data_IF_988611643232
#
_entry.id   IF_988611643232
#
_cell.length_a   1.000
_cell.length_b   1.000
_cell.length_c   1.000
_cell.angle_alpha   90.00
_cell.angle_beta   90.00
_cell.angle_gamma   90.00
#
_symmetry.space_group_name_H-M   'P 1'
#
loop_
_entity.id
_entity.type
_entity.pdbx_description
1 polymer ?
#
# COMPACT_ATOMS: atom_id res chain seq x y z
N UNK A 1 -21.16 -1.22 1.72
CA UNK A 1 -20.27 -1.11 0.61
C UNK A 1 -20.49 -2.44 -0.37
N UNK A 2 -20.81 -2.08 -1.90
CA UNK A 2 -20.88 -2.75 -2.78
C UNK A 2 -19.27 -3.17 -3.34
N UNK A 3 -18.88 -4.40 -3.88
CA UNK A 3 -17.73 -4.50 -4.25
C UNK A 3 -17.69 -3.68 -5.42
N UNK A 4 -16.49 -2.85 -5.72
CA UNK A 4 -16.22 -2.51 -6.66
C UNK A 4 -16.68 -2.88 -7.86
N UNK A 5 -17.10 -2.61 -9.28
CA UNK A 5 -17.19 -3.02 -10.02
C UNK A 5 -16.11 -3.19 -10.72
N UNK A 6 -15.13 -2.59 -10.43
CA UNK A 6 -14.04 -2.93 -10.96
C UNK A 6 -12.67 -3.66 -10.36
N UNK A 7 -12.22 -5.12 -10.74
CA UNK A 7 -11.17 -5.55 -9.71
C UNK A 7 -9.68 -4.17 -9.80
N UNK A 8 -9.13 -4.55 -8.78
CA UNK A 8 -8.04 -3.55 -8.20
C UNK A 8 -6.56 -4.41 -8.50
N UNK A 9 -5.93 -4.13 -9.57
CA UNK A 9 -4.60 -4.58 -9.86
C UNK A 9 -3.25 -3.94 -8.92
N UNK A 10 -2.60 -4.56 -8.46
CA UNK A 10 -1.57 -4.24 -7.85
C UNK A 10 -0.60 -4.93 -8.05
N UNK A 11 0.62 -4.25 -8.13
CA UNK A 11 1.86 -5.43 -8.79
C UNK A 11 2.90 -4.77 -7.52
N UNK A 12 3.71 -5.95 -7.19
CA UNK A 12 4.43 -5.77 -5.77
C UNK A 12 6.19 -6.14 -6.54
N UNK A 13 6.75 -5.02 -6.38
CA UNK A 13 7.88 -4.87 -6.72
C UNK A 13 9.30 -5.30 -6.08
N UNK A 14 10.20 -6.07 -6.07
CA UNK A 14 10.76 -6.68 -5.28
C UNK A 14 12.28 -6.56 -6.01
N UNK A 15 13.53 -6.23 -6.15
CA UNK A 15 14.88 -6.42 -6.82
C UNK A 15 14.91 -6.56 -8.33
N UNK A 16 15.12 -7.66 -8.44
CA UNK A 16 15.06 -8.61 -9.80
C UNK A 16 13.70 -9.85 -10.32
N UNK A 17 12.94 -9.53 -8.54
CA UNK A 17 11.75 -10.45 -8.96
C UNK A 17 11.80 -10.96 -7.34
N UNK A 18 10.52 -11.87 -7.31
CA UNK A 18 10.43 -12.49 -5.98
C UNK A 18 11.01 -13.88 -5.90
N UNK A 19 11.49 -14.44 -7.21
CA UNK A 19 12.32 -15.43 -7.23
C UNK A 19 13.64 -15.48 -6.74
N UNK A 20 14.37 -16.15 -5.95
CA UNK A 20 15.35 -16.00 -5.80
C UNK A 20 16.70 -15.91 -6.96
N UNK A 21 16.70 -16.74 -7.88
CA UNK A 21 17.59 -16.97 -8.43
C UNK A 21 16.55 -16.04 -10.18
N UNK A 22 15.56 -15.17 -9.73
CA UNK A 22 15.64 -14.06 -10.72
C UNK A 22 16.70 -13.00 -11.57
N UNK A 23 17.41 -13.01 -10.42
CA UNK A 23 18.55 -11.75 -11.32
C UNK A 23 19.22 -12.29 -12.18
N UNK A 24 19.90 -13.82 -12.41
CA UNK A 24 20.48 -14.74 -13.86
C UNK A 24 19.17 -14.30 -15.07
N UNK A 25 17.87 -14.08 -14.43
CA UNK A 25 17.02 -14.18 -15.71
C UNK A 25 16.65 -12.46 -16.39
N UNK A 26 17.31 -12.12 -15.38
CA UNK A 26 17.37 -10.06 -15.81
C UNK A 26 18.63 -9.96 -16.51
N UNK A 27 19.12 -10.33 -16.72
CA UNK A 27 19.93 -10.23 -17.70
C UNK A 27 21.34 -8.04 -17.42
N UNK A 28 21.30 -7.50 -18.39
CA UNK A 28 21.41 -6.61 -17.90
C UNK A 28 20.85 -5.75 -16.60
N UNK A 29 19.24 -6.16 -16.72
CA UNK A 29 18.25 -5.30 -15.90
C UNK A 29 19.13 -5.63 -14.14
N UNK A 30 19.81 -6.53 -14.04
CA UNK A 30 20.33 -7.14 -12.89
C UNK A 30 21.12 -6.20 -12.22
N UNK A 31 22.14 -5.46 -13.07
CA UNK A 31 23.40 -4.47 -12.98
C UNK A 31 22.88 -3.52 -12.54
N UNK A 32 21.38 -3.19 -12.46
CA UNK A 32 20.85 -1.66 -12.51
C UNK A 32 19.65 -1.52 -11.13
N UNK A 33 19.65 -2.86 -10.35
CA UNK A 33 18.64 -2.62 -9.42
C UNK A 33 19.20 -1.57 -8.17
N UNK A 34 19.83 -1.22 -7.93
CA UNK A 34 20.60 -0.13 -7.64
C UNK A 34 20.36 1.14 -7.92
N UNK A 35 19.92 0.85 -9.26
CA UNK A 35 19.72 2.67 -10.13
C UNK A 35 18.19 3.11 -10.26
N UNK A 36 18.16 4.63 -9.95
CA UNK A 36 16.86 5.02 -9.92
C UNK A 36 16.56 4.93 -11.20
N UNK A 37 17.22 4.88 -12.18
CA UNK A 37 16.38 4.77 -13.73
C UNK A 37 16.14 3.13 -13.71
N UNK A 38 16.45 2.10 -13.28
CA UNK A 38 15.93 0.99 -13.36
C UNK A 38 14.60 1.07 -12.49
N UNK A 39 13.84 1.68 -11.58
CA UNK A 39 13.15 1.41 -10.68
C UNK A 39 11.83 2.73 -11.64
N UNK A 40 12.44 3.81 -11.97
CA UNK A 40 11.38 4.84 -12.58
C UNK A 40 10.83 3.92 -14.14
N UNK A 41 11.42 3.18 -14.92
CA UNK A 41 11.10 2.53 -16.47
C UNK A 41 10.25 1.82 -16.07
N UNK A 42 10.60 1.06 -14.83
CA UNK A 42 9.79 -0.16 -14.59
C UNK A 42 7.79 0.58 -13.98
N UNK A 43 7.98 1.42 -13.17
CA UNK A 43 6.81 2.43 -12.35
C UNK A 43 6.26 2.60 -13.27
N UNK A 44 7.06 3.65 -14.17
CA UNK A 44 6.16 4.07 -15.98
C UNK A 44 5.33 3.36 -16.81
N UNK A 45 6.32 2.29 -16.54
CA UNK A 45 5.60 0.96 -17.46
C UNK A 45 4.33 0.55 -17.14
N UNK A 46 4.15 0.65 -15.45
CA UNK A 46 3.06 -0.06 -14.74
C UNK A 46 2.27 0.97 -14.90
N UNK A 47 2.55 2.32 -14.65
CA UNK A 47 1.58 3.37 -14.71
C UNK A 47 0.76 3.88 -16.10
N UNK A 48 1.75 3.73 -17.46
CA UNK A 48 1.16 4.44 -18.83
C UNK A 48 0.27 2.93 -19.46
N UNK A 49 -0.03 1.74 -18.69
CA UNK A 49 -0.36 0.43 -19.31
C UNK A 49 -1.56 0.14 -17.98
N UNK A 50 -1.92 1.01 -16.83
CA UNK A 50 -3.24 1.17 -15.90
C UNK A 50 -2.81 -0.09 -14.93
N UNK A 51 -1.64 -0.32 -14.90
CA UNK A 51 -1.58 -0.72 -12.94
C UNK A 51 -2.00 0.04 -12.10
N UNK A 52 -3.20 -0.52 -11.20
CA UNK A 52 -3.27 0.49 -10.03
C UNK A 52 -2.63 1.45 -9.57
N UNK A 53 -1.87 0.22 -8.68
CA UNK A 53 -0.90 0.66 -7.73
C UNK A 53 0.68 -0.60 -8.07
N UNK A 54 1.53 0.18 -7.48
CA UNK A 54 2.71 -0.75 -7.22
C UNK A 54 3.10 -0.81 -5.66
N UNK A 55 3.18 -2.07 -4.70
CA UNK A 55 4.04 -1.86 -3.82
C UNK A 55 5.44 -1.97 -4.34
N UNK A 56 6.24 -1.06 -2.81
CA UNK A 56 7.76 -1.36 -3.19
C UNK A 56 8.32 -2.08 -2.21
N UNK A 57 8.41 -3.25 -2.16
CA UNK A 57 9.09 -4.41 -0.68
C UNK A 57 10.08 -3.45 -0.27
N UNK A 58 10.54 -3.19 1.10
CA UNK A 58 10.93 -3.03 1.88
C UNK A 58 12.16 -4.00 3.28
N UNK A 59 12.39 -3.74 3.57
CA UNK A 59 12.56 -4.64 4.95
C UNK A 59 14.58 -3.76 5.90
N UNK A 60 14.69 -3.98 6.75
CA UNK A 60 16.07 -3.67 7.26
C UNK A 60 17.06 -4.56 7.13
N UNK A 61 16.52 -6.00 6.74
CA UNK A 61 17.64 -7.00 5.99
C UNK A 61 18.44 -6.45 4.99
N UNK A 62 19.16 -7.02 4.38
CA UNK A 62 20.18 -6.71 3.52
C UNK A 62 19.92 -7.49 2.27
N UNK A 63 19.58 -8.83 2.85
CA UNK A 63 18.79 -10.21 1.87
C UNK A 63 18.99 -11.07 2.77
N UNK A 64 18.32 -12.74 2.50
CA UNK A 64 18.76 -13.44 2.75
C UNK A 64 20.01 -14.34 3.35
N UNK A 65 20.08 -14.78 4.50
CA UNK A 65 21.11 -15.52 4.81
C UNK A 65 21.04 -17.21 4.46
N UNK A 66 21.98 -17.56 4.46
CA UNK A 66 22.68 -19.48 4.44
C UNK A 66 22.46 -19.72 5.83
N UNK A 67 22.54 -20.99 5.68
CA UNK A 67 21.99 -21.69 7.47
C UNK A 67 23.67 -21.40 8.43
N UNK A 68 24.76 -20.60 8.18
CA UNK A 68 25.77 -20.25 8.91
C UNK A 68 24.87 -19.04 9.48
N UNK A 69 24.01 -18.03 9.20
CA UNK A 69 23.58 -17.09 9.39
C UNK A 69 24.57 -15.75 8.30
N UNK A 70 25.12 -16.14 7.39
CA UNK A 70 25.70 -15.28 6.54
C UNK A 70 24.77 -15.30 5.16
N UNK A 71 24.89 -13.69 4.57
CA UNK A 71 24.58 -13.16 3.42
C UNK A 71 24.72 -14.74 2.60
N UNK A 72 23.56 -14.82 1.91
CA UNK A 72 23.32 -15.88 0.76
C UNK A 72 23.95 -14.96 -0.46
N UNK A 73 25.29 -15.27 -0.94
CA UNK A 73 26.20 -14.92 -2.25
C UNK A 73 25.09 -15.12 -3.44
N UNK A 74 23.85 -16.10 -3.60
CA UNK A 74 23.58 -16.80 -4.46
C UNK A 74 22.43 -15.68 -5.48
N UNK A 75 21.86 -14.97 -4.01
CA UNK A 75 20.73 -13.71 -4.09
C UNK A 75 20.82 -12.63 -4.36
N UNK A 76 19.80 -11.68 -4.61
CA UNK A 76 19.99 -9.99 -4.36
C UNK A 76 20.19 -9.59 -3.17
N UNK A 77 21.54 -9.16 -3.24
CA UNK A 77 21.46 -8.79 -1.52
C UNK A 77 21.63 -7.14 -1.95
N UNK A 78 21.25 -6.23 -0.76
CA UNK A 78 20.80 -4.91 -0.82
C UNK A 78 19.57 -4.47 -1.58
N UNK A 79 19.53 -3.25 -1.15
CA UNK A 79 18.19 -2.49 -1.86
C UNK A 79 18.63 -0.91 -1.17
N UNK A 80 17.41 -0.58 -2.31
CA UNK A 80 16.98 1.07 -2.04
C UNK A 80 15.92 1.13 -0.79
N UNK A 81 15.78 2.15 -0.32
CA UNK A 81 14.53 2.38 0.36
C UNK A 81 13.34 2.80 -0.21
N UNK A 82 12.94 2.43 0.17
CA UNK A 82 11.06 1.75 -0.89
C UNK A 82 10.63 3.40 -0.82
N UNK A 83 10.27 4.68 0.20
CA UNK A 83 10.10 5.42 0.27
C UNK A 83 10.42 6.36 -0.76
N UNK A 84 11.78 6.95 -0.23
CA UNK A 84 13.02 7.31 -1.73
C UNK A 84 12.77 7.09 -2.73
N UNK A 85 12.97 5.74 -3.22
CA UNK A 85 12.40 5.07 -4.60
C UNK A 85 11.03 5.77 -5.34
N UNK A 86 10.17 5.41 -3.66
CA UNK A 86 8.70 5.98 -4.56
C UNK A 86 8.51 7.45 -4.54
N UNK A 87 9.18 8.06 -3.77
CA UNK A 87 9.70 9.53 -4.14
C UNK A 87 9.80 10.30 -4.97
N UNK A 88 11.11 9.81 -4.97
CA UNK A 88 11.58 9.71 -6.72
C UNK A 88 11.28 9.51 -7.62
N UNK A 89 10.52 8.43 -8.27
CA UNK A 89 9.45 8.16 -9.26
C UNK A 89 8.03 8.74 -9.64
N UNK A 90 8.10 9.13 -8.56
CA UNK A 90 6.41 10.01 -8.54
C UNK A 90 6.17 10.75 -9.10
N UNK A 91 7.06 12.32 -9.61
CA UNK A 91 6.88 12.87 -10.62
C UNK A 91 6.64 12.28 -12.04
N UNK A 92 7.56 11.23 -12.28
CA UNK A 92 7.52 10.57 -13.57
C UNK A 92 6.56 10.10 -13.78
N UNK A 93 5.28 10.04 -12.89
CA UNK A 93 4.11 8.82 -12.75
C UNK A 93 3.00 9.73 -13.14
N UNK A 94 1.54 9.31 -13.39
CA UNK A 94 0.35 10.30 -13.53
C UNK A 94 -0.66 9.72 -12.48
N UNK A 95 -0.73 8.21 -12.51
CA UNK A 95 -2.11 7.70 -12.21
C UNK A 95 -1.94 6.82 -11.10
N UNK A 96 -0.14 6.01 -11.20
CA UNK A 96 -0.24 4.86 -9.58
C UNK A 96 -0.13 5.10 -8.92
N UNK A 97 -0.56 3.98 -8.27
CA UNK A 97 -0.44 4.62 -6.72
C UNK A 97 0.83 4.15 -6.36
N UNK A 98 1.44 5.00 -5.37
CA UNK A 98 3.16 4.76 -5.01
C UNK A 98 2.66 4.28 -3.46
N UNK A 99 2.84 2.76 -3.60
CA UNK A 99 2.82 2.13 -1.69
C UNK A 99 4.25 1.54 -1.35
N UNK A 100 4.97 2.39 -0.75
CA UNK A 100 6.30 1.66 -0.08
C UNK A 100 5.77 1.19 0.99
N UNK A 101 6.61 0.15 1.17
CA UNK A 101 6.66 -0.39 2.67
C UNK A 101 7.80 0.33 3.39
N UNK A 102 7.06 0.66 4.63
CA UNK A 102 7.81 0.86 5.68
C UNK A 102 7.27 0.58 6.93
N UNK A 103 8.75 -0.26 7.82
CA UNK A 103 8.69 -1.05 8.96
C UNK A 103 8.18 0.20 9.96
N UNK A 104 7.40 -0.23 11.13
CA UNK A 104 6.98 0.48 12.19
C UNK A 104 8.08 0.19 13.46
N UNK A 105 8.64 -0.72 13.52
CA UNK A 105 9.81 -1.69 14.68
C UNK A 105 10.69 -0.89 14.44
N UNK A 106 11.41 -0.14 15.00
CA UNK A 106 12.23 0.83 15.01
C UNK A 106 12.95 2.27 14.53
N UNK A 107 11.56 2.41 13.67
CA UNK A 107 11.54 3.55 13.26
C UNK A 107 10.62 4.55 13.89
N UNK A 108 10.86 5.84 14.01
CA UNK A 108 10.26 6.75 14.50
C UNK A 108 8.60 6.80 13.85
N UNK A 109 7.56 7.01 14.54
CA UNK A 109 6.39 7.62 13.64
C UNK A 109 6.25 8.57 13.33
N UNK A 110 6.89 9.78 13.83
CA UNK A 110 6.68 11.54 13.16
C UNK A 110 7.71 11.49 11.80
N UNK A 111 8.56 10.16 11.56
CA UNK A 111 9.67 10.32 10.37
C UNK A 111 8.59 9.11 9.70
N UNK A 112 7.83 8.13 9.60
CA UNK A 112 6.85 7.80 8.85
C UNK A 112 5.54 8.77 8.66
N UNK A 113 4.98 9.51 9.30
CA UNK A 113 4.26 10.14 9.14
C UNK A 113 4.19 11.75 7.76
N UNK A 114 5.49 12.02 8.39
CA UNK A 114 6.22 13.50 7.27
C UNK A 114 6.64 12.59 5.98
N UNK A 115 7.38 11.83 5.59
CA UNK A 115 7.20 11.27 4.74
C UNK A 115 6.34 10.72 3.78
N UNK A 116 5.86 9.66 4.08
CA UNK A 116 4.66 9.73 3.56
C UNK A 116 3.65 10.96 3.14
N UNK A 117 3.39 11.90 4.05
CA UNK A 117 2.45 12.95 3.75
C UNK A 117 3.79 13.90 2.84
N UNK A 118 4.68 13.97 2.75
CA UNK A 118 5.50 14.42 1.52
C UNK A 118 5.60 13.51 0.59
N UNK A 119 5.62 12.38 0.03
CA UNK A 119 5.52 11.29 -0.82
C UNK A 119 3.80 11.89 -1.38
N UNK A 120 2.62 11.68 -1.05
CA UNK A 120 1.45 11.94 -0.87
C UNK A 120 1.40 13.56 -1.69
N UNK A 121 2.04 14.49 -1.26
CA UNK A 121 1.95 15.93 -1.81
C UNK A 121 2.95 16.04 -3.47
N UNK A 122 4.06 15.11 -3.27
CA UNK A 122 5.10 14.65 -4.96
C UNK A 122 4.01 14.10 -5.81
N UNK A 123 3.49 13.40 -5.50
CA UNK A 123 2.31 12.45 -5.81
C UNK A 123 1.17 13.05 -6.45
N UNK A 124 0.63 13.41 -5.90
CA UNK A 124 -0.41 14.33 -5.96
C UNK A 124 -1.93 13.35 -5.81
N UNK A 125 -1.89 13.17 -4.87
CA UNK A 125 -2.52 11.93 -3.98
C UNK A 125 -3.02 10.66 -4.51
N UNK A 126 -1.69 10.37 -4.59
CA UNK A 126 -1.27 9.06 -4.60
C UNK A 126 -0.68 7.92 -4.17
N UNK A 127 -0.14 8.31 -3.00
CA UNK A 127 1.04 7.37 -1.96
C UNK A 127 -0.14 6.51 -1.13
N UNK A 128 0.26 5.83 -0.72
CA UNK A 128 -0.28 4.68 -0.22
C UNK A 128 1.09 4.54 0.99
N UNK A 129 0.94 3.29 2.10
CA UNK A 129 1.41 3.01 3.25
C UNK A 129 1.32 1.43 3.68
N UNK A 130 2.23 0.62 2.98
CA UNK A 130 2.41 -0.64 3.15
C UNK A 130 3.27 -1.17 4.69
N UNK A 131 2.25 -0.92 5.72
CA UNK A 131 2.99 -1.09 6.98
C UNK A 131 3.67 -2.53 7.42
N UNK A 132 4.79 -2.41 8.00
CA UNK A 132 5.17 -3.82 8.59
C UNK A 132 6.13 -3.41 10.03
N UNK A 133 5.60 -4.78 10.48
CA UNK A 133 6.93 -4.78 11.58
C UNK A 133 8.13 -5.57 11.13
N UNK A 134 9.29 -5.47 12.08
CA UNK A 134 10.73 -6.19 11.68
C UNK A 134 11.07 -7.40 13.24
N UNK A 135 10.49 -8.50 13.21
CA UNK A 135 10.27 -9.01 14.22
C UNK A 135 11.68 -9.85 14.76
N UNK A 136 12.88 -9.74 13.45
CA UNK A 136 13.79 -10.79 13.99
C UNK A 136 14.79 -9.61 14.75
N UNK A 137 16.38 -10.39 15.37
CA UNK A 137 16.73 -9.62 16.06
C UNK A 137 17.80 -8.99 15.49
N UNK A 138 17.95 -9.89 14.64
CA UNK A 138 19.50 -9.27 13.43
C UNK A 138 18.85 -8.00 13.38
N UNK A 139 17.57 -7.55 12.99
CA UNK A 139 16.86 -6.21 12.64
C UNK A 139 17.13 -5.40 13.85
N UNK A 140 16.63 -5.87 14.89
CA UNK A 140 16.77 -4.95 15.96
C UNK A 140 18.09 -4.77 16.47
N UNK A 141 19.16 -5.50 16.10
CA UNK A 141 20.57 -4.90 16.21
C UNK A 141 20.93 -4.26 15.07
N UNK A 142 20.86 -3.81 14.28
CA UNK A 142 20.84 -2.79 13.48
C UNK A 142 20.53 -1.42 14.03
N UNK A 143 19.81 -1.31 14.97
CA UNK A 143 19.64 0.14 15.53
C UNK A 143 19.81 0.28 17.29
N UNK A 144 20.38 -1.08 17.72
CA UNK A 144 21.14 -1.68 18.91
C UNK A 144 20.20 -0.15 20.14
N UNK A 145 18.87 -0.23 19.46
CA UNK A 145 17.95 0.00 21.17
C UNK A 145 17.26 -0.61 21.45
N UNK A 146 17.22 -2.04 21.69
CA UNK A 146 16.47 -2.66 21.92
C UNK A 146 17.25 -4.55 21.68
N UNK A 147 16.96 -5.42 22.48
CA UNK A 147 17.48 -7.01 22.28
C UNK A 147 17.11 -7.71 20.91
N UNK A 148 15.77 -7.21 20.67
CA UNK A 148 14.39 -8.06 19.66
C UNK A 148 14.54 -9.02 20.19
N UNK A 149 13.63 -9.89 19.59
CA UNK A 149 13.09 -11.21 19.44
C UNK A 149 11.53 -10.83 20.20
N UNK A 150 11.09 -9.56 20.31
CA UNK A 150 9.70 -9.32 20.66
C UNK A 150 8.71 -10.58 20.01
N UNK A 151 7.80 -10.99 20.65
CA UNK A 151 6.60 -11.61 20.28
C UNK A 151 5.86 -10.62 19.32
N UNK A 152 4.78 -11.30 18.46
CA UNK A 152 3.70 -11.11 17.42
C UNK A 152 2.99 -9.99 18.24
N UNK A 153 2.49 -10.80 19.27
CA UNK A 153 1.46 -9.43 19.99
C UNK A 153 2.17 -8.08 20.59
N UNK A 154 2.78 -8.37 21.21
CA UNK A 154 4.41 -7.24 21.74
C UNK A 154 4.45 -6.47 20.31
N UNK A 155 4.65 -6.55 18.89
CA UNK A 155 5.40 -6.21 17.55
C UNK A 155 3.71 -5.66 16.91
N UNK A 156 2.66 -5.96 17.32
CA UNK A 156 1.56 -5.43 16.66
C UNK A 156 0.62 -4.61 17.65
N UNK A 157 1.21 -4.56 18.70
CA UNK A 157 0.65 -3.40 19.73
C UNK A 157 1.56 -2.24 19.34
N UNK A 158 2.83 -2.17 19.40
CA UNK A 158 3.80 -1.08 19.17
C UNK A 158 3.03 -0.43 17.72
N UNK A 159 3.07 -1.75 16.72
CA UNK A 159 2.51 -0.84 15.39
C UNK A 159 1.31 -0.40 15.74
N UNK A 160 0.15 -0.82 16.01
CA UNK A 160 -1.03 -0.12 16.76
C UNK A 160 -0.61 1.59 17.12
N UNK A 161 0.13 1.41 18.19
CA UNK A 161 0.56 2.57 18.74
C UNK A 161 0.95 3.45 17.50
N UNK A 162 1.93 3.40 16.72
CA UNK A 162 2.67 4.07 15.65
C UNK A 162 1.87 4.25 14.66
N UNK A 163 0.66 3.29 14.32
CA UNK A 163 -0.21 3.79 13.22
C UNK A 163 -1.33 5.02 13.75
N UNK A 164 -1.81 5.24 14.94
CA UNK A 164 -2.13 5.81 15.22
C UNK A 164 -1.65 7.38 15.77
N UNK A 165 0.02 7.21 15.92
CA UNK A 165 0.43 8.60 16.11
C UNK A 165 0.45 8.56 14.44
N UNK A 166 0.49 8.01 13.66
CA UNK A 166 1.01 8.59 12.69
C UNK A 166 0.28 9.21 11.63
N UNK A 167 -1.59 8.73 12.17
CA UNK A 167 -2.63 8.95 12.01
C UNK A 167 -3.45 10.59 12.34
N UNK A 168 -2.59 10.76 13.55
CA UNK A 168 -3.03 11.65 14.10
C UNK A 168 -2.20 13.05 13.67
N UNK A 169 -0.92 12.64 12.95
CA UNK A 169 0.42 13.88 12.81
C UNK A 169 -0.57 13.77 11.47
N UNK A 170 -0.83 12.84 10.80
CA UNK A 170 -1.48 13.63 9.01
C UNK A 170 -2.40 14.20 9.67
N UNK A 171 -3.47 14.53 10.92
CA UNK A 171 -4.93 14.93 10.55
C UNK A 171 -4.22 16.29 11.49
N UNK A 172 -2.95 16.74 11.75
CA UNK A 172 -2.76 17.91 12.60
C UNK A 172 -2.92 19.25 12.06
N UNK A 173 -3.05 19.34 10.91
CA UNK A 173 -3.51 20.78 10.35
C UNK A 173 -4.31 20.40 9.29
N UNK A 174 -5.51 21.41 9.38
CA UNK A 174 -6.90 21.36 9.26
C UNK A 174 -6.13 21.79 7.42
N UNK A 175 -7.31 21.60 6.57
CA UNK A 175 -6.84 21.78 5.35
C UNK A 175 -6.94 22.97 4.97
N UNK A 176 -7.54 24.41 5.77
CA UNK A 176 -7.50 25.49 5.43
C UNK A 176 -6.27 26.76 6.41
N UNK A 177 -5.95 25.69 7.20
CA UNK A 177 -4.56 26.11 8.38
C UNK A 177 -3.49 26.90 7.37
N UNK A 178 -3.53 27.23 5.79
CA UNK A 178 -2.73 27.64 5.15
C UNK A 178 -3.33 28.86 4.43
N UNK A 179 -3.31 30.03 5.16
CA UNK A 179 -3.90 31.37 4.57
C UNK A 179 -3.23 32.10 3.61
N UNK A 180 -1.86 32.71 4.04
CA UNK A 180 -1.01 33.56 2.99
C UNK A 180 -1.64 34.82 3.44
N UNK A 181 -2.26 35.40 3.77
CA UNK A 181 -2.34 36.47 3.79
C UNK A 181 -1.85 37.73 4.06
N UNK A 182 -1.16 38.08 2.75
CA UNK A 182 -0.02 39.12 2.52
C UNK A 182 -0.42 40.46 3.86
N UNK A 183 -1.62 40.92 3.54
CA UNK A 183 -2.58 42.09 3.79
C UNK A 183 -2.15 42.08 5.73
N UNK A 184 -1.89 40.76 6.70
CA UNK A 184 -2.19 40.99 7.99
C UNK A 184 -0.55 40.32 7.93
N UNK A 185 -0.14 40.11 7.02
CA UNK A 185 1.16 39.01 7.37
C UNK A 185 1.37 37.63 7.45
N UNK A 186 -0.02 37.24 8.00
CA UNK A 186 -0.30 36.09 8.53
C UNK A 186 -0.08 34.43 7.15
N UNK A 187 0.96 33.74 7.53
CA UNK A 187 1.05 32.76 6.51
C UNK A 187 0.02 31.79 7.44
N UNK A 188 -0.02 31.36 8.28
CA UNK A 188 -0.95 30.29 8.59
C UNK A 188 -1.84 30.97 9.62
N UNK A 189 -2.96 30.42 9.91
CA UNK A 189 -4.16 30.36 11.40
C UNK A 189 -3.20 29.25 12.21
N UNK A 190 -2.63 29.42 13.12
CA UNK A 190 -2.31 28.65 14.23
C UNK A 190 -3.43 28.06 15.09
N UNK A 191 -4.35 28.18 14.72
CA UNK A 191 -5.90 27.83 15.71
C UNK A 191 -5.94 26.53 14.88
N UNK A 192 -5.54 26.19 13.34
CA UNK A 192 -6.02 25.37 12.57
C UNK A 192 -4.86 24.09 12.79
N UNK A 193 -4.23 24.47 13.42
CA UNK A 193 -2.75 23.65 13.76
C UNK A 193 -3.64 23.05 15.15
N UNK A 194 -3.38 21.58 15.24
CA UNK A 194 -3.35 20.61 16.33
C UNK A 194 -2.39 19.89 17.33
N UNK A 195 -2.26 20.19 18.35
CA UNK A 195 -1.35 19.14 19.11
C UNK A 195 -1.57 17.21 18.83
N UNK A 196 -0.68 16.38 18.33
CA UNK A 196 -0.97 15.28 18.02
C UNK A 196 -1.24 14.48 19.42
N UNK A 197 -0.56 15.36 20.62
CA UNK A 197 -0.52 14.49 21.87
C UNK A 197 -0.98 13.53 22.45
N UNK A 198 0.14 12.22 22.02
CA UNK A 198 -0.37 10.60 22.24
C UNK A 198 0.74 10.46 22.91
N UNK A 199 0.32 9.41 23.95
CA UNK A 199 0.68 8.78 25.23
C UNK A 199 0.79 7.70 25.14
N UNK A 200 1.57 6.53 24.79
CA UNK A 200 1.08 5.33 24.81
C UNK A 200 2.54 4.30 25.40
N UNK A 201 2.43 3.13 25.61
CA UNK A 201 3.51 2.17 26.50
C UNK A 201 4.55 2.20 25.20
N UNK A 202 4.74 2.20 23.92
CA UNK A 202 5.85 2.26 23.14
C UNK A 202 5.95 3.45 22.70
N UNK A 203 5.44 4.55 22.18
CA UNK A 203 5.73 5.91 21.96
C UNK A 203 5.24 6.75 22.56
N UNK A 204 5.61 7.98 22.26
CA UNK A 204 4.84 9.23 22.94
C UNK A 204 5.22 10.47 21.64
N UNK A 205 4.26 10.94 21.59
CA UNK A 205 4.82 12.09 20.83
C UNK A 205 3.72 13.40 20.89
N UNK A 206 4.37 14.68 21.26
CA UNK A 206 3.85 15.97 21.16
C UNK A 206 3.90 16.49 19.96
N UNK A 207 2.92 18.10 19.90
CA UNK A 207 2.97 19.02 18.45
C UNK A 207 2.63 18.09 17.57
N UNK A 208 2.31 19.10 16.84
CA UNK A 208 1.79 18.72 15.12
C UNK A 208 3.03 18.15 13.97
N UNK A 209 2.34 17.12 13.17
CA UNK A 209 3.19 17.55 11.93
C UNK A 209 4.09 18.74 11.42
N UNK A 210 4.71 18.74 10.66
CA UNK A 210 5.81 19.65 10.34
C UNK A 210 5.18 19.40 8.49
N UNK A 211 4.60 18.90 7.85
CA UNK A 211 3.82 18.58 7.04
C UNK A 211 2.53 19.14 6.85
N UNK A 212 1.76 20.34 5.99
CA UNK A 212 0.58 20.31 5.63
C UNK A 212 -0.27 18.81 5.54
N UNK A 213 -1.70 19.18 5.62
CA UNK A 213 -2.13 17.90 5.36
C UNK A 213 -2.23 17.83 4.41
N UNK A 214 -2.05 16.70 3.58
CA UNK A 214 -2.14 16.19 2.29
C UNK A 214 -3.16 16.03 1.83
N UNK A 215 -3.25 15.32 -0.14
CA UNK A 215 -4.79 15.93 -0.91
C UNK A 215 -5.42 14.92 -0.83
N UNK A 216 -4.89 13.39 0.04
CA UNK A 216 -6.20 12.64 0.57
C UNK A 216 -6.28 12.24 2.11
N UNK A 217 -5.90 13.72 2.49
CA UNK A 217 -5.54 13.36 4.18
C UNK A 217 -4.74 12.23 4.53
N UNK A 218 -5.25 11.57 4.22
CA UNK A 218 -4.15 10.26 5.15
C UNK A 218 -4.53 9.42 3.77
N UNK A 219 -3.10 9.18 3.81
CA UNK A 219 -2.86 8.14 2.53
C UNK A 219 -3.18 6.41 3.09
N UNK A 220 -3.81 5.54 1.95
CA UNK A 220 -4.38 4.32 2.24
C UNK A 220 -2.95 4.03 3.28
N UNK A 221 -3.36 2.65 4.17
CA UNK A 221 -2.68 1.98 4.64
C UNK A 221 -2.95 0.94 4.36
N UNK A 222 -2.45 -0.39 4.07
CA UNK A 222 -2.04 -1.87 3.60
C UNK A 222 -1.28 -2.63 4.66
N UNK A 223 -2.14 -3.71 4.97
CA UNK A 223 -1.85 -4.39 6.06
C UNK A 223 -1.81 -5.75 5.44
N UNK A 224 -0.60 -6.80 5.61
CA UNK A 224 -0.91 -8.31 5.58
C UNK A 224 -1.12 -8.74 6.67
N UNK A 225 -2.30 -10.00 6.47
CA UNK A 225 -2.64 -10.49 7.05
C UNK A 225 -2.97 -12.20 6.76
N UNK A 226 -2.42 -13.00 7.36
CA UNK A 226 -2.02 -14.24 7.21
C UNK A 226 -2.45 -14.77 8.05
N UNK A 227 -2.41 -14.41 9.16
CA UNK A 227 -2.72 -15.27 10.83
C UNK A 227 -3.61 -14.22 10.93
N UNK A 228 -4.63 -14.75 12.41
CA UNK A 228 -5.37 -14.46 12.96
C UNK A 228 -5.20 -13.19 13.87
N UNK A 229 -3.69 -12.93 14.43
CA UNK A 229 -3.54 -11.64 15.20
C UNK A 229 -3.42 -10.69 14.60
N UNK A 230 -2.49 -10.77 12.93
CA UNK A 230 -2.31 -10.12 12.14
C UNK A 230 -3.47 -9.61 11.27
N UNK A 231 -4.22 -10.43 11.51
CA UNK A 231 -5.68 -10.13 10.83
C UNK A 231 -6.03 -9.07 11.74
N UNK A 232 -6.59 -9.00 12.80
CA UNK A 232 -6.93 -8.33 14.13
C UNK A 232 -6.01 -6.81 14.24
N UNK A 233 -4.76 -6.96 13.74
CA UNK A 233 -4.16 -5.81 13.55
C UNK A 233 -4.35 -4.84 12.29
N UNK A 234 -4.36 -5.37 11.04
CA UNK A 234 -5.39 -4.93 9.93
C UNK A 234 -6.26 -4.85 10.00
N UNK A 235 -7.50 -5.02 11.06
CA UNK A 235 -8.80 -4.55 10.65
C UNK A 235 -8.87 -3.05 11.69
N UNK A 236 -7.22 -3.09 13.12
CA UNK A 236 -7.40 -2.03 13.54
C UNK A 236 -6.52 -0.74 12.82
N UNK A 237 -5.79 -0.99 12.15
CA UNK A 237 -4.69 -0.27 11.42
C UNK A 237 -4.47 0.22 9.93
N UNK A 238 -5.34 -0.62 9.09
CA UNK A 238 -5.20 -0.77 7.70
C UNK A 238 -6.62 -0.23 7.25
N UNK A 239 -6.18 0.30 5.63
CA UNK A 239 -8.05 0.34 4.51
C UNK A 239 -7.85 -0.49 4.02
N UNK A 240 -6.64 -0.89 3.56
CA UNK A 240 -6.97 -2.52 2.77
C UNK A 240 -6.13 -3.56 3.43
N UNK A 241 -6.34 -4.65 3.34
CA UNK A 241 -6.02 -6.07 3.87
C UNK A 241 -5.16 -6.83 2.48
N UNK A 242 -4.26 -7.03 2.61
CA UNK A 242 -3.54 -8.13 1.72
C UNK A 242 -3.75 -9.81 2.61
N UNK A 243 -4.13 -10.72 1.71
CA UNK A 243 -3.98 -11.93 2.28
C UNK A 243 -3.69 -12.85 1.20
N UNK A 244 -2.91 -13.89 1.81
CA UNK A 244 -2.09 -14.91 0.96
C UNK A 244 -3.09 -16.56 0.50
N UNK A 245 -3.79 -16.56 -0.32
CA UNK A 245 -4.81 -17.43 -0.33
C UNK A 245 -3.72 -18.82 -0.70
N UNK A 246 -4.25 -20.09 -0.46
CA UNK A 246 -4.13 -21.25 -1.82
C UNK A 246 -4.79 -21.17 -2.81
N UNK A 247 -5.51 -22.23 -3.26
CA UNK A 247 -5.89 -22.50 -4.96
C UNK A 247 -6.74 -23.53 -5.03
N UNK A 248 -7.44 -23.88 -3.76
CA UNK A 248 -7.88 -25.00 -3.45
C UNK A 248 -9.56 -24.77 -3.78
N UNK A 249 -10.19 -23.65 -3.95
CA UNK A 249 -11.10 -23.00 -3.68
C UNK A 249 -11.64 -22.85 -1.66
N UNK A 250 -10.87 -23.34 -0.57
CA UNK A 250 -11.37 -23.35 0.84
C UNK A 250 -10.35 -22.39 1.24
N UNK A 251 -9.07 -22.65 0.59
CA UNK A 251 -8.33 -21.79 1.24
C UNK A 251 -8.50 -20.39 0.58
N UNK A 252 -8.93 -19.97 -0.35
CA UNK A 252 -9.24 -18.72 -0.94
C UNK A 252 -10.55 -18.28 0.41
N UNK A 253 -11.83 -19.05 0.23
CA UNK A 253 -12.84 -18.76 1.17
C UNK A 253 -11.76 -18.14 2.89
N UNK A 254 -11.16 -19.52 3.35
CA UNK A 254 -10.63 -19.27 4.79
C UNK A 254 -10.14 -17.99 4.36
N UNK A 255 -8.98 -17.64 4.08
CA UNK A 255 -8.28 -15.99 3.75
C UNK A 255 -9.27 -15.57 3.95
N UNK A 256 -10.41 -15.48 2.63
CA UNK A 256 -11.30 -14.19 3.14
C UNK A 256 -11.80 -14.02 4.51
N UNK A 257 -12.35 -15.06 4.74
CA UNK A 257 -13.28 -15.30 6.53
C UNK A 257 -12.23 -14.93 7.30
N UNK A 258 -10.92 -15.39 7.46
CA UNK A 258 -10.22 -14.40 8.39
C UNK A 258 -10.23 -13.01 8.58
N UNK A 259 -10.52 -12.26 7.54
CA UNK A 259 -10.73 -10.68 7.39
C UNK A 259 -12.22 -10.31 8.29
N UNK A 260 -12.92 -10.96 7.52
CA UNK A 260 -14.26 -10.82 7.94
C UNK A 260 -14.62 -11.19 9.27
N UNK A 261 -14.25 -12.31 10.01
CA UNK A 261 -14.21 -12.58 11.46
C UNK A 261 -13.88 -11.81 12.41
N UNK A 262 -12.04 -11.14 11.50
CA UNK A 262 -11.70 -10.00 12.57
C UNK A 262 -12.77 -8.78 12.79
N UNK A 263 -12.79 -8.15 11.43
CA UNK A 263 -14.22 -7.32 11.70
C UNK A 263 -15.42 -7.56 12.35
N UNK A 264 -15.48 -9.05 12.22
CA UNK A 264 -16.85 -8.76 13.28
C UNK A 264 -16.05 -8.74 14.45
N UNK A 265 -15.54 -9.71 15.27
CA UNK A 265 -15.00 -9.12 15.99
C UNK A 265 -14.47 -7.75 17.13
N UNK A 266 -13.73 -7.35 16.02
CA UNK A 266 -13.82 -5.24 15.92
C UNK A 266 -15.36 -4.70 15.97
N UNK A 267 -16.25 -5.64 16.17
CA UNK A 267 -17.51 -4.43 15.74
C UNK A 267 -17.65 -3.74 14.75
N UNK A 268 -16.48 -3.76 14.30
CA UNK A 268 -15.97 -2.84 12.67
C UNK A 268 -17.42 -3.25 12.01
N UNK A 269 -18.39 -1.92 11.43
CA UNK A 269 -19.34 -1.77 10.28
C UNK A 269 -18.43 -1.66 8.91
N UNK A 270 -16.63 -1.32 8.91
CA UNK A 270 -16.08 -1.18 7.80
C UNK A 270 -16.13 -2.25 6.97
N UNK A 271 -16.35 -2.43 5.70
CA UNK A 271 -16.06 -3.93 4.84
C UNK A 271 -14.55 -3.11 3.99
N UNK A 272 -13.42 -3.51 4.89
CA UNK A 272 -12.09 -3.37 3.82
C UNK A 272 -12.15 -4.18 2.55
N UNK A 273 -11.07 -3.59 1.35
CA UNK A 273 -11.25 -3.96 0.65
C UNK A 273 -9.95 -5.07 0.65
N UNK A 274 -10.67 -6.51 0.51
CA UNK A 274 -8.98 -7.82 0.81
C UNK A 274 -8.71 -7.83 -1.06
N UNK A 275 -7.60 -8.17 -0.94
CA UNK A 275 -6.59 -8.53 -2.22
C UNK A 275 -6.35 -9.56 -1.70
N UNK A 276 -5.91 -10.36 -2.69
CA UNK A 276 -5.41 -12.44 -2.93
C UNK A 276 -3.99 -11.46 -3.05
N UNK A 277 -2.75 -11.79 -2.53
CA UNK A 277 -1.39 -11.76 -2.93
C UNK A 277 -0.63 -12.99 -3.55
N UNK A 278 -0.26 -13.07 -4.74
CA UNK A 278 0.02 -14.25 -5.28
C UNK A 278 0.85 -13.68 -6.04
N UNK A 279 2.40 -14.70 -5.71
CA UNK A 279 3.47 -15.01 -6.68
C UNK A 279 3.02 -15.63 -8.37
N UNK A 280 3.74 -14.96 -9.21
CA UNK A 280 3.33 -15.13 -10.56
C UNK A 280 4.32 -15.45 -11.33
N UNK A 281 4.20 -16.45 -12.03
CA UNK A 281 5.49 -16.70 -13.24
C UNK A 281 4.18 -16.90 -14.66
N UNK A 282 4.24 -15.85 -15.69
CA UNK A 282 3.85 -15.62 -16.94
C UNK A 282 4.13 -16.41 -18.37
N UNK A 283 3.80 -17.73 -18.25
CA UNK A 283 4.44 -18.23 -19.52
C UNK A 283 3.65 -18.13 -20.73
N UNK A 284 4.05 -18.46 -22.31
CA UNK A 284 3.14 -18.60 -23.01
C UNK A 284 2.54 -19.89 -23.15
N UNK A 285 2.57 -20.21 -22.53
CA UNK A 285 1.99 -22.04 -22.24
C UNK A 285 1.57 -22.15 -20.82
N UNK A 286 1.04 -22.88 -20.61
CA UNK A 286 0.92 -23.86 -19.10
C UNK A 286 2.78 -24.70 -19.01
N UNK A 287 2.77 -25.20 -19.77
CA UNK A 287 4.08 -26.08 -19.91
C UNK A 287 5.48 -25.44 -20.07
N UNK A 288 5.41 -24.35 -20.74
CA UNK A 288 6.62 -23.14 -20.72
C UNK A 288 6.67 -22.62 -19.38
N UNK A 289 5.61 -22.13 -18.68
CA UNK A 289 5.33 -21.46 -17.35
C UNK A 289 5.70 -22.36 -16.74
N UNK A 290 5.62 -23.77 -16.36
CA UNK A 290 6.30 -24.65 -15.53
C UNK A 290 7.36 -25.24 -15.98
N UNK A 291 7.88 -25.09 -16.66
CA UNK A 291 9.81 -25.65 -17.55
C UNK A 291 10.91 -24.08 -17.02
N UNK A 292 9.76 -22.79 -17.22
CA UNK A 292 10.64 -22.13 -16.85
C UNK A 292 10.99 -21.91 -15.23
N UNK A 293 9.43 -22.00 -14.67
CA UNK A 293 9.81 -22.13 -12.93
C UNK A 293 10.68 -23.10 -12.70
N UNK A 294 10.79 -24.40 -13.11
CA UNK A 294 11.53 -25.61 -12.59
C UNK A 294 13.20 -25.21 -13.28
N UNK A 295 13.25 -24.53 -14.05
CA UNK A 295 14.65 -23.86 -14.17
C UNK A 295 15.64 -22.59 -13.85
N UNK A 296 14.30 -21.30 -12.84
CA UNK A 296 14.61 -21.02 -11.88
C UNK A 296 15.22 -21.48 -10.50
N UNK A 297 14.19 -22.85 -10.52
CA UNK A 297 14.33 -23.63 -9.01
C UNK A 297 15.02 -24.43 -9.35
N UNK A 298 15.96 -25.13 -10.01
CA UNK A 298 17.30 -25.69 -10.45
C UNK A 298 18.27 -24.48 -10.24
N UNK A 299 18.08 -23.26 -10.94
CA UNK A 299 19.11 -22.27 -10.25
C UNK A 299 19.29 -21.45 -9.08
N UNK A 300 17.97 -22.04 -8.53
CA UNK A 300 18.66 -21.63 -7.30
C UNK A 300 18.32 -22.90 -5.97
N UNK A 301 18.84 -23.96 -6.65
CA UNK A 301 18.78 -25.05 -5.86
C UNK A 301 18.00 -25.61 -4.83
N UNK A 302 16.69 -24.62 -4.92
CA UNK A 302 15.41 -25.55 -4.12
C UNK A 302 14.25 -25.00 -4.50
N UNK A 303 13.35 -25.37 -4.89
CA UNK A 303 12.00 -24.92 -5.32
C UNK A 303 11.46 -23.63 -4.43
N UNK A 304 11.21 -22.48 -5.17
CA UNK A 304 10.63 -21.56 -4.76
C UNK A 304 8.67 -22.03 -4.72
N UNK A 305 8.57 -22.19 -3.35
CA UNK A 305 6.90 -22.64 -2.74
C UNK A 305 6.66 -22.19 -1.58
N UNK A 306 5.38 -22.35 -1.08
CA UNK A 306 5.05 -22.02 0.50
C UNK A 306 5.85 -22.61 1.02
N UNK A 307 6.32 -22.43 2.42
CA UNK A 307 7.35 -22.93 3.27
C UNK A 307 8.32 -22.92 2.80
N UNK A 308 9.10 -22.90 1.94
CA UNK A 308 10.37 -23.28 1.03
C UNK A 308 11.04 -22.27 0.48
N UNK A 309 10.58 -21.02 0.94
CA UNK A 309 11.22 -19.84 0.34
C UNK A 309 10.06 -18.78 -0.14
N UNK A 310 8.68 -19.08 0.04
CA UNK A 310 7.27 -18.26 0.03
C UNK A 310 6.48 -18.30 0.83
N UNK A 311 6.24 -17.13 1.10
CA UNK A 311 4.45 -17.25 1.97
C UNK A 311 3.22 -16.74 1.26
N UNK A 312 3.28 -16.49 0.75
CA UNK A 312 2.02 -17.36 -1.01
C UNK A 312 2.68 -18.23 -1.97
N UNK A 313 0.93 -18.66 -2.31
CA UNK A 313 1.08 -19.30 -3.17
C UNK A 313 2.17 -19.16 -4.48
N UNK A 314 2.37 -20.00 -5.45
CA UNK A 314 3.20 -19.61 -6.72
C UNK A 314 2.77 -20.38 -7.83
N UNK A 315 2.53 -19.36 -8.51
CA UNK A 315 1.78 -19.42 -9.90
C UNK A 315 2.26 -19.51 -10.80
N UNK A 316 2.89 -21.09 -11.94
CA UNK A 316 3.72 -21.12 -13.10
C UNK A 316 2.22 -20.92 -13.87
N UNK A 317 1.61 -19.96 -14.47
CA UNK A 317 0.47 -19.62 -15.10
C UNK A 317 0.38 -18.82 -16.59
N UNK A 318 -0.41 -19.08 -17.35
CA UNK A 318 -0.88 -18.02 -18.53
C UNK A 318 -1.89 -17.07 -18.19
N UNK A 319 -1.62 -16.31 -18.97
CA UNK A 319 -2.43 -14.98 -19.06
C UNK A 319 -3.88 -14.89 -18.85
N UNK A 320 -4.95 -16.05 -19.78
CA UNK A 320 -5.88 -16.59 -19.93
C UNK A 320 -6.55 -17.65 -19.06
N UNK A 321 -5.28 -18.04 -18.13
CA UNK A 321 -5.51 -18.81 -16.92
C UNK A 321 -5.56 -17.63 -15.57
N UNK A 322 -4.67 -16.94 -15.60
CA UNK A 322 -4.87 -15.79 -14.55
C UNK A 322 -5.82 -15.21 -14.90
N UNK A 323 -6.75 -14.65 -15.76
CA UNK A 323 -7.61 -13.58 -15.83
C UNK A 323 -9.03 -14.24 -15.26
N UNK A 324 -8.77 -16.06 -15.62
CA UNK A 324 -9.96 -16.85 -14.84
C UNK A 324 -9.79 -16.82 -13.17
N UNK A 325 -8.72 -17.09 -13.03
CA UNK A 325 -8.38 -17.33 -11.41
C UNK A 325 -8.61 -15.50 -10.79
N UNK A 326 -8.67 -14.63 -11.05
CA UNK A 326 -8.71 -13.29 -11.27
C UNK A 326 -10.48 -13.57 -10.75
N UNK A 327 -11.08 -13.74 -11.79
CA UNK A 327 -12.35 -13.71 -12.18
C UNK A 327 -12.88 -14.26 -10.55
N UNK A 328 -12.80 -15.09 -10.58
CA UNK A 328 -13.08 -16.89 -9.51
C UNK A 328 -12.89 -15.63 -8.03
N UNK A 329 -11.89 -15.16 -7.64
CA UNK A 329 -11.32 -14.03 -6.37
C UNK A 329 -12.23 -13.20 -6.26
N UNK A 330 -12.74 -12.26 -7.64
CA UNK A 330 -13.69 -11.71 -7.33
C UNK A 330 -15.25 -12.56 -7.23
N UNK A 331 -15.81 -13.55 -7.67
CA UNK A 331 -16.68 -13.81 -7.13
C UNK A 331 -16.75 -14.18 -6.04
N UNK A 332 -15.63 -14.81 -4.97
CA UNK A 332 -15.66 -15.14 -3.75
C UNK A 332 -15.58 -13.47 -2.95
N UNK A 333 -15.52 -12.44 -3.35
CA UNK A 333 -15.68 -11.18 -2.75
C UNK A 333 -14.51 -10.42 -2.56
N UNK A 334 -13.24 -11.44 -3.61
CA UNK A 334 -12.29 -10.19 -3.24
C UNK A 334 -11.94 -8.93 -4.09
N UNK A 335 -11.64 -7.85 -3.12
CA UNK A 335 -11.91 -6.51 -4.15
C UNK A 335 -10.63 -6.90 -5.35
N UNK A 336 -9.68 -7.39 -5.22
CA UNK A 336 -8.71 -7.14 -6.28
C UNK A 336 -7.61 -8.35 -6.18
N UNK A 337 -6.49 -7.92 -6.51
CA UNK A 337 -5.18 -9.02 -6.43
C UNK A 337 -4.14 -8.46 -6.15
N UNK A 338 -3.18 -8.41 -5.64
CA UNK A 338 -1.71 -8.00 -5.65
C UNK A 338 -0.90 -8.91 -6.18
N UNK A 339 0.03 -8.86 -7.53
CA UNK A 339 0.53 -10.12 -7.87
C UNK A 339 1.84 -9.81 -7.45
N UNK A 340 2.94 -10.42 -7.36
CA UNK A 340 4.29 -10.59 -6.79
C UNK A 340 5.36 -10.92 -8.08
N UNK A 341 5.63 -10.59 -9.11
CA UNK A 341 6.47 -10.89 -10.38
C UNK A 341 7.54 -11.77 -10.33
N UNK A 342 7.48 -13.33 -10.30
CA UNK A 342 8.80 -13.92 -10.20
C UNK A 342 10.05 -13.56 -10.69
N UNK A 343 9.83 -12.77 -11.89
CA UNK A 343 10.93 -11.98 -12.52
C UNK A 343 10.52 -10.41 -12.84
N UNK A 344 11.46 -9.75 -12.34
CA UNK A 344 11.50 -8.38 -12.76
C UNK A 344 12.50 -8.08 -13.85
N UNK A 345 12.33 -7.30 -14.99
CA UNK A 345 11.41 -6.97 -15.75
C UNK A 345 10.34 -7.58 -16.50
N UNK A 346 10.61 -8.96 -16.51
CA UNK A 346 9.83 -10.15 -17.53
C UNK A 346 8.10 -10.39 -16.86
N UNK A 347 8.34 -10.34 -15.59
CA UNK A 347 6.62 -10.37 -15.47
C UNK A 347 6.04 -9.80 -15.05
N UNK A 348 6.65 -9.07 -15.04
CA UNK A 348 5.91 -7.16 -14.49
C UNK A 348 5.31 -6.73 -16.10
N UNK A 349 6.29 -6.86 -17.07
CA UNK A 349 5.83 -6.26 -18.03
C UNK A 349 5.20 -7.55 -18.89
N UNK A 350 4.61 -8.67 -18.46
CA UNK A 350 3.58 -9.65 -19.15
C UNK A 350 2.18 -9.01 -18.15
N UNK A 351 2.26 -8.59 -17.18
CA UNK A 351 1.04 -8.09 -16.39
C UNK A 351 0.41 -6.46 -17.33
N UNK A 352 1.64 -5.71 -16.97
CA UNK A 352 1.13 -4.68 -17.97
C UNK A 352 0.71 -4.52 -19.14
N UNK A 353 1.37 -5.39 -20.13
CA UNK A 353 1.15 -5.21 -21.47
C UNK A 353 0.29 -6.42 -21.78
N UNK A 354 -0.54 -7.26 -21.24
CA UNK A 354 -0.80 -8.66 -21.56
C UNK A 354 -1.83 -8.75 -20.38
N UNK A 355 -1.91 -8.92 -18.97
CA UNK A 355 -2.95 -9.29 -18.43
C UNK A 355 -3.81 -7.95 -17.59
N UNK A 356 -3.14 -7.02 -17.81
CA UNK A 356 -4.44 -5.48 -18.07
C UNK A 356 -5.29 -5.51 -19.16
N UNK A 357 -4.80 -5.14 -20.75
CA UNK A 357 -5.77 -5.31 -21.51
C UNK A 357 -6.63 -6.63 -21.31
N UNK A 358 -6.39 -8.10 -21.07
CA UNK A 358 -7.00 -9.08 -21.31
C UNK A 358 -8.20 -9.09 -20.02
N UNK A 359 -8.00 -8.14 -19.04
CA UNK A 359 -8.61 -8.14 -17.71
C UNK A 359 -10.30 -6.92 -18.27
N UNK A 360 -9.43 -6.09 -19.49
CA UNK A 360 -10.48 -5.02 -19.60
C UNK A 360 -11.39 -5.89 -20.82
N UNK A 361 -10.82 -6.74 -21.81
CA UNK A 361 -11.54 -7.75 -22.37
C UNK A 361 -12.65 -8.73 -21.86
N UNK A 362 -12.23 -9.12 -20.56
CA UNK A 362 -13.11 -9.95 -19.69
C UNK A 362 -13.81 -9.46 -18.94
N UNK A 363 -13.91 -7.85 -19.03
CA UNK A 363 -14.94 -7.04 -18.14
C UNK A 363 -14.99 -6.67 -16.64
N UNK A 364 -13.61 -7.33 -16.47
CA UNK A 364 -13.18 -7.30 -15.10
C UNK A 364 -12.51 -5.82 -14.47
N UNK A 365 -12.31 -5.17 -15.70
CA UNK A 365 -11.65 -3.22 -15.37
C UNK A 365 -12.08 -2.82 -16.72
N UNK A 366 -12.30 -1.21 -16.00
CA UNK A 366 -12.27 -0.36 -17.46
C UNK A 366 -11.04 0.26 -18.11
N UNK A 367 -11.35 1.02 -19.35
CA UNK A 367 -10.22 0.81 -20.01
C UNK A 367 -9.11 1.77 -19.35
N UNK A 368 -7.97 1.77 -19.67
CA UNK A 368 -7.50 2.57 -19.09
C UNK A 368 -7.73 4.10 -19.51
N UNK A 369 -7.98 4.48 -20.63
CA UNK A 369 -8.39 5.65 -21.28
C UNK A 369 -9.70 6.35 -20.40
N UNK A 370 -10.21 5.62 -19.55
CA UNK A 370 -11.77 6.18 -18.48
C UNK A 370 -11.09 6.15 -17.11
N UNK A 371 -9.73 6.20 -16.85
CA UNK A 371 -9.26 5.71 -15.82
C UNK A 371 -9.26 7.41 -15.57
N UNK A 372 -9.87 7.51 -14.04
CA UNK A 372 -10.17 8.40 -12.87
C UNK A 372 -8.87 9.03 -12.71
N UNK A 373 -8.77 10.48 -12.55
CA UNK A 373 -7.83 11.51 -12.05
C UNK A 373 -8.30 11.75 -10.97
N UNK A 374 -8.74 10.96 -9.92
CA UNK A 374 -9.14 10.83 -8.35
C UNK A 374 -8.01 10.23 -7.93
N UNK A 375 -7.92 10.66 -6.11
CA UNK A 375 -6.36 9.74 -5.66
C UNK A 375 -6.94 8.68 -5.37
N UNK A 376 -5.85 8.28 -4.56
CA UNK A 376 -5.71 6.38 -4.36
C UNK A 376 -6.80 6.31 -3.74
N UNK A 377 -6.94 6.74 -2.57
CA UNK A 377 -8.02 6.63 -1.70
C UNK A 377 -9.41 6.33 -2.06
N UNK A 378 -9.85 7.20 -3.01
CA UNK A 378 -11.05 7.26 -3.77
C UNK A 378 -11.22 5.89 -5.04
N UNK A 379 -10.04 5.71 -5.91
CA UNK A 379 -9.74 4.62 -6.62
C UNK A 379 -9.51 3.52 -5.89
N UNK A 380 -9.32 3.25 -5.05
CA UNK A 380 -9.90 1.90 -4.08
C UNK A 380 -11.32 1.59 -3.26
N UNK A 381 -11.94 2.53 -3.67
CA UNK A 381 -13.48 2.47 -3.11
C UNK A 381 -13.59 2.53 -1.70
N UNK A 382 -12.35 3.37 -1.02
CA UNK A 382 -12.30 4.02 0.19
C UNK A 382 -12.66 4.82 0.51
N UNK A 383 -13.34 5.05 2.05
CA UNK A 383 -13.94 6.07 2.05
C UNK A 383 -13.00 7.61 1.94
N UNK A 384 -13.52 8.70 2.29
CA UNK A 384 -12.46 9.55 2.34
C UNK A 384 -11.95 9.93 3.97
N UNK A 385 -11.02 10.08 4.07
CA UNK A 385 -10.37 10.51 5.35
C UNK A 385 -10.69 11.81 5.88
N UNK A 386 -11.69 11.74 7.08
CA UNK A 386 -12.25 13.12 7.64
C UNK A 386 -11.22 13.26 9.22
N UNK A 387 -10.90 14.59 8.50
CA UNK A 387 -9.57 14.64 9.90
C UNK A 387 -10.64 14.77 11.12
N UNK A 388 -10.32 14.43 11.90
CA UNK A 388 -10.20 13.68 13.84
C UNK A 388 -10.78 15.34 13.92
N UNK A 389 -10.15 16.35 13.92
CA UNK A 389 -10.42 17.51 14.44
C UNK A 389 -11.27 18.32 13.19
N UNK A 390 -11.90 17.88 12.22
CA UNK A 390 -13.23 18.31 11.03
C UNK A 390 -14.40 18.94 12.11
N UNK A 391 -14.36 20.19 11.77
CA UNK A 391 -15.97 21.16 12.33
C UNK A 391 -16.79 20.32 11.80
N UNK A 392 -17.80 20.19 12.84
CA UNK A 392 -19.41 20.08 11.97
C UNK A 392 -19.58 21.27 11.14
N UNK A 393 -19.81 20.62 9.51
CA UNK A 393 -20.25 21.81 8.91
C UNK A 393 -21.52 22.60 9.26
N UNK A 394 -21.48 24.08 9.67
CA UNK A 394 -22.63 24.73 10.46
C UNK A 394 -23.40 24.72 8.90
N UNK A 395 -24.44 24.13 9.40
CA UNK A 395 -25.41 23.71 8.62
C UNK A 395 -26.29 25.32 8.93
N UNK A 396 -25.87 26.55 7.72
CA UNK A 396 -26.50 28.13 7.57
C UNK A 396 -27.88 27.65 8.12
N UNK A 397 -28.01 28.68 8.61
CA UNK A 397 -29.53 29.04 9.39
C UNK A 397 -30.02 29.69 8.14
N UNK A 398 -31.09 29.59 7.55
CA UNK A 398 -31.65 30.54 6.32
C UNK A 398 -32.06 31.55 7.55
N UNK A 399 -31.53 32.82 6.88
CA UNK A 399 -31.59 33.96 6.57
C UNK A 399 -32.53 34.50 6.46
N UNK A 400 -33.65 33.95 7.17
CA UNK A 400 -34.55 34.56 6.76
C UNK A 400 -34.96 36.42 5.87
N UNK A 401 -35.49 35.82 4.52
CA UNK A 401 -35.79 37.54 4.05
C UNK A 401 -36.88 37.82 5.04
N UNK A 402 -36.77 39.20 6.27
CA UNK A 402 -38.11 39.60 6.14
C UNK A 402 -37.74 40.96 5.48
N UNK A 403 -38.40 41.37 4.63
CA UNK A 403 -38.97 42.37 3.76
C UNK A 403 -40.01 42.97 4.38
N UNK A 404 -39.75 43.83 5.41
CA UNK A 404 -40.69 44.83 6.40
C UNK A 404 -40.80 45.79 5.04
N UNK A 405 -42.51 45.58 4.74
CA UNK A 405 -42.96 47.25 3.94
C UNK A 405 -42.94 47.94 4.86
N UNK A 406 -42.25 49.04 4.67
CA UNK A 406 -42.57 50.10 5.21
C UNK A 406 -43.69 51.43 4.22
N UNK A 407 -44.66 51.49 4.63
CA UNK A 407 -45.90 52.16 4.36
C UNK A 407 -45.47 53.61 4.58
N UNK A 408 -45.31 54.11 3.59
CA UNK A 408 -44.97 56.06 3.41
C UNK A 408 -46.54 56.36 4.21
N UNK A 409 -47.29 56.69 4.91
CA UNK A 409 -48.10 57.63 4.87
C UNK A 409 -47.25 58.81 4.98
N UNK A 410 -48.17 60.04 4.18
CA UNK A 410 -48.40 61.67 3.37
C UNK A 410 -49.45 61.99 3.99
N UNK A 411 -49.36 62.92 5.10
CA UNK A 411 -50.76 63.94 5.59
C UNK A 411 -49.99 65.14 6.45
N UNK A 412 -50.70 66.54 5.20
CA UNK A 412 -50.58 67.53 5.39
C UNK A 412 -49.45 68.24 6.52
#
# INVERSE_FOLDING_TARGET
MTVPDRITLVTALQGAGWHPAAWRAAGPAAQRLTSLRHWRDVVVEQDRLGVDAVTLEDSFTAGPTDPDGDLDTSTVVGRLDALLVASAVAPATRAIGLVPTVSVTHTEPFHVATGLQTLDHVSLGRAGWRIQVSPTTREAALFGRRPGGDDAATLFDEAREAAEVVSRLWDSWDDDAIIRDVTTGRFIDRNRIHNAAFSGSFVSVHGASIVPRSPQGRPPVFALAHRSDAAAFAVDAADVVLVTPGFDGLEERAALALVRDAEQAAGSDLRRPVLADLAVLIGSSPAAAADELAALDAAAGAPYAVGSGSDTSVLATTVPDLVTRIADLRALGYAGVRLRPLRIPIDSTAIARQLVPALVTAGLRADVASRPTADLRTRLGITPAVSRYARPAVTGAGVGSGVGSVSSGVSA
#
